data_IF_919946340448
#
_entry.id   IF_919946340448
#
_cell.length_a   1.000
_cell.length_b   1.000
_cell.length_c   1.000
_cell.angle_alpha   90.00
_cell.angle_beta   90.00
_cell.angle_gamma   90.00
#
_symmetry.space_group_name_H-M   'P 1'
#
loop_
_entity.id
_entity.type
_entity.pdbx_description
1 polymer ?
#
# COMPACT_ATOMS: atom_id res chain seq x y z
N UNK A 1 -11.58 38.13 -2.99
CA UNK A 1 -10.78 37.23 -4.03
C UNK A 1 -11.89 35.97 -3.34
N UNK A 2 -11.91 35.03 -4.29
CA UNK A 2 -12.25 33.65 -3.45
C UNK A 2 -11.13 32.84 -3.50
N UNK A 3 -11.24 31.65 -2.40
CA UNK A 3 -10.37 30.82 -2.74
C UNK A 3 -9.96 30.53 -3.95
N UNK A 4 -10.91 30.22 -4.59
CA UNK A 4 -10.08 29.74 -6.23
C UNK A 4 -9.94 30.65 -6.82
N UNK A 5 -9.95 31.61 -7.16
CA UNK A 5 -9.26 32.85 -7.55
C UNK A 5 -7.79 33.12 -7.07
N UNK A 6 -7.65 33.15 -5.85
CA UNK A 6 -6.12 32.93 -5.11
C UNK A 6 -5.93 31.79 -5.46
N UNK A 7 -6.24 30.74 -5.54
CA UNK A 7 -5.25 29.42 -5.78
C UNK A 7 -5.35 29.15 -7.52
N UNK A 8 -5.73 29.70 -8.25
CA UNK A 8 -5.46 30.03 -9.61
C UNK A 8 -4.20 31.19 -10.12
N UNK A 9 -4.42 32.00 -9.09
CA UNK A 9 -3.06 33.47 -9.41
C UNK A 9 -1.69 32.29 -8.91
N UNK A 10 -2.26 32.10 -7.51
CA UNK A 10 -0.82 31.67 -6.97
C UNK A 10 -0.42 30.23 -8.17
N UNK A 11 -1.10 29.42 -9.01
CA UNK A 11 -0.26 28.44 -9.61
C UNK A 11 -0.11 29.45 -10.56
N UNK A 12 -0.36 30.32 -11.35
CA UNK A 12 -0.04 30.63 -12.63
C UNK A 12 1.44 31.45 -11.83
N UNK A 13 2.09 31.96 -11.08
CA UNK A 13 2.96 32.64 -10.27
C UNK A 13 4.07 31.06 -9.90
N UNK A 14 3.45 29.72 -9.53
CA UNK A 14 3.89 28.70 -9.42
C UNK A 14 4.80 28.43 -10.88
N UNK A 15 3.53 28.31 -12.04
CA UNK A 15 3.92 27.75 -13.54
C UNK A 15 5.18 28.94 -14.10
N UNK A 16 4.84 29.83 -13.80
CA UNK A 16 6.09 30.53 -14.42
C UNK A 16 7.45 30.08 -13.47
N UNK A 17 7.61 29.98 -12.43
CA UNK A 17 8.70 29.64 -11.55
C UNK A 17 9.31 28.14 -11.88
N UNK A 18 8.27 27.02 -11.97
CA UNK A 18 8.96 26.25 -12.36
C UNK A 18 9.47 25.97 -13.58
N UNK A 19 9.06 26.57 -14.73
CA UNK A 19 9.49 26.67 -16.09
C UNK A 19 11.05 27.50 -16.07
N UNK A 20 11.25 28.81 -15.23
CA UNK A 20 12.58 28.89 -15.14
C UNK A 20 13.42 28.12 -14.64
N UNK A 21 12.76 26.44 -13.88
CA UNK A 21 14.38 25.44 -13.95
C UNK A 21 14.06 24.67 -14.90
N UNK A 22 12.91 24.84 -15.75
CA UNK A 22 12.76 23.41 -16.97
C UNK A 22 12.02 22.57 -16.90
N UNK A 23 10.75 22.74 -15.58
CA UNK A 23 10.43 21.91 -15.02
C UNK A 23 8.66 22.41 -15.94
N UNK A 24 8.08 21.21 -16.62
CA UNK A 24 6.46 21.62 -17.13
C UNK A 24 5.89 20.57 -15.98
N UNK A 25 4.54 21.79 -15.24
CA UNK A 25 4.11 21.95 -14.27
C UNK A 25 2.76 21.17 -14.83
N UNK A 26 2.52 21.08 -15.90
CA UNK A 26 0.81 20.73 -16.85
C UNK A 26 1.21 18.93 -16.90
N UNK A 27 2.81 18.59 -17.28
CA UNK A 27 3.16 17.48 -17.14
C UNK A 27 2.98 17.19 -16.46
N UNK A 28 3.61 17.43 -14.89
CA UNK A 28 3.36 16.78 -12.92
C UNK A 28 2.27 16.70 -13.13
N UNK A 29 1.10 17.67 -13.11
CA UNK A 29 0.32 17.35 -13.00
C UNK A 29 -0.83 16.47 -13.74
N UNK A 30 -0.34 16.25 -14.95
CA UNK A 30 -1.57 14.72 -15.81
C UNK A 30 -0.37 13.42 -15.07
N UNK A 31 0.51 13.70 -14.89
CA UNK A 31 1.41 12.28 -14.12
C UNK A 31 1.00 11.93 -12.77
N UNK A 32 1.06 12.90 -12.10
CA UNK A 32 -0.09 12.80 -10.64
C UNK A 32 -1.65 12.07 -10.80
N UNK A 33 -1.98 12.88 -11.75
CA UNK A 33 -3.75 12.45 -12.39
C UNK A 33 -4.11 10.74 -12.65
N UNK A 34 -2.71 10.29 -12.95
CA UNK A 34 -2.69 9.17 -13.47
C UNK A 34 -1.68 7.98 -12.16
N UNK A 35 -1.94 9.04 -11.39
CA UNK A 35 -1.46 8.16 -10.12
C UNK A 35 -2.65 7.10 -9.25
N UNK A 36 -2.42 6.07 -9.67
CA UNK A 36 -3.27 5.21 -8.92
C UNK A 36 -2.43 4.45 -7.43
N UNK A 37 -3.17 4.93 -6.18
CA UNK A 37 -2.96 4.23 -4.94
C UNK A 37 -4.10 2.90 -4.90
N UNK A 38 -3.71 2.12 -4.28
CA UNK A 38 -4.35 0.71 -3.87
C UNK A 38 -4.37 1.26 -2.55
N UNK A 39 -5.95 1.80 -2.04
CA UNK A 39 -6.23 2.01 -0.59
C UNK A 39 -6.41 0.41 -0.09
N UNK A 40 -5.50 0.21 1.19
CA UNK A 40 -5.86 -1.04 1.77
C UNK A 40 -7.56 -1.44 2.81
N UNK A 41 -7.99 -1.95 2.49
CA UNK A 41 -9.40 -2.05 3.20
C UNK A 41 -9.52 -2.04 4.50
N UNK A 42 -8.43 -3.04 5.42
CA UNK A 42 -8.20 -2.97 6.68
C UNK A 42 -7.86 -1.46 7.22
N UNK A 43 -7.62 -0.19 7.12
CA UNK A 43 -7.80 0.47 8.13
C UNK A 43 -9.35 0.71 8.63
N UNK A 44 -10.10 0.61 7.67
CA UNK A 44 -11.99 0.81 8.01
C UNK A 44 -12.30 0.21 9.34
N UNK A 45 -11.52 -1.00 9.56
CA UNK A 45 -12.27 -1.84 10.81
C UNK A 45 -11.22 -2.52 11.42
N UNK A 46 -9.84 -2.09 11.99
CA UNK A 46 -8.89 -2.82 12.38
C UNK A 46 -8.45 -3.74 12.13
N UNK A 47 -8.30 -4.43 10.74
CA UNK A 47 -7.92 -5.78 10.37
C UNK A 47 -8.85 -6.71 11.29
N UNK A 48 -9.79 -6.37 11.51
CA UNK A 48 -11.05 -7.17 11.75
C UNK A 48 -11.26 -8.43 10.74
N UNK A 49 -12.10 -7.90 9.37
CA UNK A 49 -12.76 -9.05 8.84
C UNK A 49 -13.93 -9.07 9.07
N UNK A 50 -14.61 -10.37 8.38
CA UNK A 50 -15.71 -10.55 8.52
C UNK A 50 -16.33 -12.05 8.69
N UNK A 51 -15.31 -12.85 8.57
CA UNK A 51 -15.07 -14.29 9.01
C UNK A 51 -15.86 -14.08 10.57
N UNK A 52 -16.70 -15.42 10.34
CA UNK A 52 -17.22 -15.52 11.88
C UNK A 52 -16.55 -17.17 12.36
N UNK A 53 -15.26 -17.40 11.72
CA UNK A 53 -14.86 -18.60 12.81
C UNK A 53 -13.91 -17.86 14.01
N UNK A 54 -13.81 -16.78 14.21
CA UNK A 54 -13.08 -16.27 15.52
C UNK A 54 -11.95 -15.47 15.11
N UNK A 55 -11.96 -14.18 15.20
CA UNK A 55 -10.26 -13.60 15.18
C UNK A 55 -9.51 -14.34 16.59
N UNK A 56 -8.23 -14.69 16.17
CA UNK A 56 -7.64 -14.87 17.71
C UNK A 56 -6.23 -14.20 17.57
N UNK A 57 -6.21 -13.24 18.53
CA UNK A 57 -5.42 -12.16 18.65
C UNK A 57 -3.50 -13.06 18.92
N UNK A 58 -2.59 -12.20 18.19
CA UNK A 58 -1.49 -13.21 17.61
C UNK A 58 -1.15 -12.30 16.64
N UNK A 59 -0.08 -13.40 15.81
CA UNK A 59 0.71 -12.90 14.58
C UNK A 59 1.23 -11.78 14.47
N UNK A 60 1.73 -10.89 14.97
CA UNK A 60 3.06 -9.59 15.17
C UNK A 60 2.18 -8.64 14.13
N UNK A 61 1.14 -7.97 14.26
CA UNK A 61 0.52 -7.48 13.80
C UNK A 61 -0.76 -6.62 15.27
N UNK A 62 -0.56 -5.28 15.07
CA UNK A 62 -1.49 -5.30 16.23
C UNK A 62 -2.19 -3.30 15.63
N UNK A 63 -3.45 -3.31 15.59
CA UNK A 63 -4.17 -2.04 15.47
C UNK A 63 -3.88 -1.63 16.53
N UNK A 64 -3.86 -0.16 16.90
CA UNK A 64 -3.80 0.13 18.37
C UNK A 64 -4.19 1.94 18.39
N UNK A 65 -5.08 1.94 19.55
CA UNK A 65 -6.37 2.38 19.67
C UNK A 65 -7.38 2.05 19.72
N UNK A 66 -8.00 3.06 20.25
CA UNK A 66 -9.77 2.50 20.22
C UNK A 66 -11.14 3.88 20.24
N UNK A 67 -10.35 4.27 18.73
CA UNK A 67 -11.23 5.51 18.26
C UNK A 67 -12.57 4.92 17.88
N UNK A 68 -13.71 5.01 18.29
CA UNK A 68 -15.06 4.60 18.09
C UNK A 68 -15.58 4.62 16.37
N UNK A 69 -16.33 4.49 15.74
CA UNK A 69 -17.02 4.43 14.54
C UNK A 69 -16.48 3.56 13.64
N UNK A 70 -15.68 2.15 13.67
CA UNK A 70 -15.33 1.46 13.13
C UNK A 70 -16.26 1.04 12.09
N UNK A 71 -16.36 0.30 10.68
CA UNK A 71 -16.82 -0.52 10.18
C UNK A 71 -17.11 -1.80 11.00
N UNK A 72 -18.24 -2.24 10.73
CA UNK A 72 -18.93 -3.74 11.27
C UNK A 72 -19.11 -4.69 10.50
N UNK A 73 -19.29 -4.23 9.10
CA UNK A 73 -19.67 -5.07 8.00
C UNK A 73 -19.11 -4.58 6.73
N UNK A 74 -19.10 -5.45 5.31
CA UNK A 74 -19.13 -4.49 3.94
C UNK A 74 -19.28 -3.55 3.59
N UNK A 75 -20.99 -2.95 3.94
CA UNK A 75 -21.81 -2.14 3.22
C UNK A 75 -21.25 -0.72 4.09
N UNK A 76 -20.66 -0.63 5.51
CA UNK A 76 -19.85 -0.02 6.10
C UNK A 76 -18.52 0.26 5.82
N UNK A 77 -18.10 -0.22 5.29
CA UNK A 77 -16.26 -0.27 4.76
C UNK A 77 -16.82 0.51 3.06
N UNK A 78 -17.83 0.22 2.61
CA UNK A 78 -18.02 0.62 1.13
C UNK A 78 -18.36 1.98 1.13
N UNK A 79 -19.28 2.48 2.13
CA UNK A 79 -19.42 4.00 2.52
C UNK A 79 -18.55 4.55 2.72
N UNK A 80 -17.52 3.80 3.62
CA UNK A 80 -16.41 4.47 4.25
C UNK A 80 -15.48 4.74 3.27
N UNK A 81 -14.80 3.95 2.42
CA UNK A 81 -13.83 4.18 1.19
C UNK A 81 -14.74 5.54 0.22
N UNK A 82 -16.30 4.98 -0.14
CA UNK A 82 -16.74 5.96 -0.86
C UNK A 82 -16.44 7.32 0.03
N UNK A 83 -16.94 7.66 1.23
CA UNK A 83 -16.79 8.96 1.41
C UNK A 83 -14.80 8.86 1.59
N UNK A 84 -13.91 8.71 1.82
CA UNK A 84 -12.58 8.72 1.24
C UNK A 84 -12.66 9.27 -0.19
N UNK A 85 -12.82 8.83 -1.04
CA UNK A 85 -12.84 8.96 -2.33
C UNK A 85 -13.50 10.32 -3.01
N UNK A 86 -14.01 10.95 -1.99
CA UNK A 86 -14.80 12.19 -2.10
C UNK A 86 -13.73 13.11 -1.81
N UNK A 87 -12.68 13.15 -1.44
CA UNK A 87 -11.49 14.18 -0.57
C UNK A 87 -10.08 14.22 -1.53
N UNK A 88 -9.99 12.97 -2.09
CA UNK A 88 -8.69 13.03 -2.93
C UNK A 88 -8.84 12.87 -4.37
N UNK A 89 -8.19 13.55 -4.73
CA UNK A 89 -8.16 13.54 -6.79
C UNK A 89 -7.49 12.24 -7.33
N UNK A 90 -7.89 12.39 -8.13
CA UNK A 90 -7.44 10.91 -9.23
C UNK A 90 -8.58 9.66 -9.23
N UNK A 91 -7.60 8.21 -9.94
CA UNK A 91 -8.53 7.30 -9.87
C UNK A 91 -7.44 6.04 -9.47
N UNK A 92 -8.21 5.28 -8.43
CA UNK A 92 -7.71 4.11 -7.25
C UNK A 92 -7.73 3.23 -7.33
N UNK A 93 -7.12 2.27 -6.46
CA UNK A 93 -7.18 0.92 -6.42
C UNK A 93 -8.19 0.38 -4.91
N UNK A 94 -8.35 -0.41 -4.72
CA UNK A 94 -9.02 -1.05 -3.57
C UNK A 94 -8.16 -2.31 -2.73
N UNK A 95 -7.32 -2.68 -2.07
CA UNK A 95 -6.91 -3.47 -1.59
C UNK A 95 -7.77 -4.26 -0.50
N UNK A 96 -7.97 -5.47 -0.97
CA UNK A 96 -8.72 -6.27 0.06
C UNK A 96 -7.71 -7.68 0.53
N UNK A 97 -7.95 -7.58 1.69
CA UNK A 97 -7.81 -8.98 2.23
C UNK A 97 -8.82 -10.12 2.11
N UNK A 98 -8.89 -11.49 2.13
CA UNK A 98 -9.08 -12.78 2.25
C UNK A 98 -10.34 -12.71 3.35
N UNK A 99 -9.90 -12.35 4.18
CA UNK A 99 -10.82 -11.84 5.65
C UNK A 99 -12.01 -11.04 5.12
N UNK A 100 -12.44 -10.25 4.33
CA UNK A 100 -13.15 -9.56 3.99
C UNK A 100 -14.07 -9.83 2.74
N UNK A 101 -14.19 -11.27 2.97
CA UNK A 101 -14.78 -12.33 1.65
C UNK A 101 -16.33 -11.98 2.47
N UNK A 102 -17.54 -11.80 1.61
CA UNK A 102 -18.63 -12.00 1.88
C UNK A 102 -19.24 -13.39 1.96
N UNK A 103 -19.37 -13.52 3.13
CA UNK A 103 -19.47 -15.37 3.47
C UNK A 103 -21.51 -15.56 3.72
N UNK A 104 -21.98 -14.70 3.73
CA UNK A 104 -23.42 -14.76 4.22
C UNK A 104 -23.67 -14.97 5.67
N UNK A 105 -23.18 -14.79 6.57
CA UNK A 105 -23.12 -16.19 7.53
C UNK A 105 -22.64 -16.54 8.13
N UNK A 106 -22.22 -17.69 7.02
CA UNK A 106 -21.50 -19.19 6.72
C UNK A 106 -20.22 -18.96 7.36
N UNK A 107 -19.84 -20.08 8.08
CA UNK A 107 -18.82 -20.50 8.31
C UNK A 107 -17.87 -20.90 7.34
N UNK A 108 -16.98 -20.18 6.37
CA UNK A 108 -16.36 -20.62 5.27
C UNK A 108 -14.96 -20.54 5.63
N UNK A 109 -14.34 -21.95 5.92
CA UNK A 109 -12.77 -21.73 6.22
C UNK A 109 -12.12 -21.24 5.24
N UNK A 110 -10.74 -21.05 5.71
CA UNK A 110 -10.07 -20.01 4.87
C UNK A 110 -9.50 -20.71 3.06
N UNK A 111 -9.11 -22.18 3.31
CA UNK A 111 -8.75 -22.84 2.66
C UNK A 111 -10.08 -23.60 1.70
N UNK A 112 -10.68 -23.05 2.07
CA UNK A 112 -12.97 -23.00 1.16
C UNK A 112 -13.35 -21.80 1.07
N UNK A 113 -12.09 -20.59 0.24
CA UNK A 113 -12.86 -19.55 0.06
C UNK A 113 -12.85 -19.32 -2.02
N UNK A 114 -14.24 -18.52 -2.12
CA UNK A 114 -14.21 -19.02 -3.75
C UNK A 114 -13.85 -17.64 -4.84
N UNK A 115 -14.15 -17.58 -5.80
CA UNK A 115 -14.66 -15.92 -6.58
C UNK A 115 -16.35 -15.45 -6.08
N UNK A 116 -16.62 -16.43 -5.74
CA UNK A 116 -18.10 -16.06 -5.28
C UNK A 116 -18.49 -15.56 -4.45
N UNK A 117 -17.85 -15.29 -3.15
CA UNK A 117 -17.61 -14.86 -2.31
C UNK A 117 -17.13 -13.18 -2.23
N UNK A 118 -16.02 -12.89 -3.32
CA UNK A 118 -16.04 -11.54 -3.60
C UNK A 118 -16.68 -10.84 -4.64
N UNK A 119 -17.54 -11.16 -5.43
CA UNK A 119 -18.80 -10.63 -6.55
C UNK A 119 -19.39 -9.04 -5.90
N UNK A 120 -19.91 -9.71 -4.97
CA UNK A 120 -19.96 -7.88 -4.32
C UNK A 120 -19.49 -7.09 -4.23
N UNK A 121 -17.66 -7.47 -3.76
CA UNK A 121 -17.02 -6.10 -4.00
C UNK A 121 -16.46 -6.04 -5.16
N UNK A 122 -16.73 -6.98 -6.29
CA UNK A 122 -16.11 -6.60 -8.06
C UNK A 122 -17.12 -5.85 -8.68
N UNK A 123 -18.52 -5.91 -8.28
CA UNK A 123 -19.61 -5.40 -9.20
C UNK A 123 -19.13 -3.75 -8.06
N UNK A 124 -19.16 -3.53 -6.70
CA UNK A 124 -19.13 -2.71 -6.04
C UNK A 124 -18.00 -1.35 -6.47
N UNK A 125 -16.73 -2.03 -6.77
CA UNK A 125 -15.80 -1.34 -7.51
C UNK A 125 -15.87 -1.10 -8.83
N UNK A 126 -16.43 -1.74 -9.53
CA UNK A 126 -17.11 -1.39 -11.42
C UNK A 126 -17.85 -0.08 -10.84
N UNK A 127 -18.75 -0.08 -10.20
CA UNK A 127 -19.90 0.85 -9.76
C UNK A 127 -19.54 2.44 -9.42
N UNK A 128 -18.36 1.86 -8.42
CA UNK A 128 -17.47 3.02 -8.01
C UNK A 128 -16.15 3.59 -8.92
N UNK A 129 -15.69 2.98 -10.07
CA UNK A 129 -14.54 3.33 -10.71
C UNK A 129 -13.50 3.00 -10.20
N UNK A 130 -13.09 1.87 -9.87
CA UNK A 130 -12.27 1.55 -8.75
C UNK A 130 -11.64 -0.11 -9.20
N UNK A 131 -10.13 -0.19 -9.14
CA UNK A 131 -9.82 -1.87 -9.59
C UNK A 131 -9.51 -2.63 -8.02
N UNK A 132 -9.79 -3.71 -7.78
CA UNK A 132 -9.29 -4.74 -7.23
C UNK A 132 -7.96 -5.28 -6.65
N UNK A 133 -7.19 -4.54 -6.00
CA UNK A 133 -5.69 -6.03 -5.12
C UNK A 133 -6.50 -7.00 -4.24
N UNK A 134 -5.51 -7.33 -4.05
CA UNK A 134 -6.07 -9.02 -2.95
C UNK A 134 -4.41 -9.18 -2.11
N UNK A 135 -5.43 -9.70 -1.38
CA UNK A 135 -4.08 -10.62 -0.31
C UNK A 135 -4.81 -12.03 0.04
N UNK A 136 -4.08 -12.87 0.31
CA UNK A 136 -4.22 -13.76 1.23
C UNK A 136 -3.62 -13.60 2.50
N UNK A 137 -4.89 -14.38 3.93
CA UNK A 137 -4.63 -13.58 5.16
C UNK A 137 -3.96 -15.12 5.95
N UNK A 138 -3.06 -14.71 6.05
CA UNK A 138 -2.22 -16.21 7.12
C UNK A 138 -2.11 -15.62 8.62
N UNK A 139 -3.04 -14.70 9.20
CA UNK A 139 -2.81 -14.27 10.47
C UNK A 139 -4.53 -14.50 10.92
N UNK A 140 -4.71 -14.67 12.65
CA UNK A 140 -5.75 -14.14 12.73
C UNK A 140 -6.79 -15.62 13.22
N UNK A 141 -5.74 -16.77 12.94
CA UNK A 141 -6.76 -18.07 12.66
C UNK A 141 -6.16 -19.07 13.94
N UNK A 142 -7.15 -20.29 13.94
CA UNK A 142 -6.64 -21.16 14.85
C UNK A 142 -5.53 -21.99 14.12
N UNK A 143 -5.05 -22.34 13.08
CA UNK A 143 -4.22 -22.41 12.16
C UNK A 143 -2.65 -22.00 12.30
N UNK A 144 -2.99 -20.23 12.46
CA UNK A 144 -1.75 -19.44 12.25
C UNK A 144 -0.77 -19.46 12.58
N UNK A 145 -0.70 -19.86 14.49
CA UNK A 145 0.64 -20.45 15.33
C UNK A 145 1.24 -19.03 15.26
N UNK A 146 3.07 -19.17 15.52
CA UNK A 146 4.00 -18.69 14.98
C UNK A 146 4.32 -19.29 13.53
N UNK A 147 4.01 -20.40 12.73
CA UNK A 147 4.28 -20.49 11.40
C UNK A 147 3.17 -21.37 10.61
N UNK A 148 2.91 -21.00 9.33
CA UNK A 148 1.92 -21.24 8.27
C UNK A 148 2.60 -21.96 6.90
N UNK A 149 3.14 -21.40 6.29
CA UNK A 149 3.90 -21.85 4.98
C UNK A 149 4.92 -22.65 5.22
N UNK A 150 5.17 -21.94 6.70
CA UNK A 150 7.12 -22.77 6.35
C UNK A 150 6.45 -23.70 7.96
N UNK A 151 5.26 -23.85 8.16
CA UNK A 151 5.27 -25.22 9.20
C UNK A 151 5.55 -26.48 8.66
N UNK A 152 6.59 -26.96 9.70
CA UNK A 152 6.99 -28.50 9.54
C UNK A 152 5.24 -29.74 9.55
N UNK A 153 4.22 -29.31 9.99
CA UNK A 153 3.35 -30.08 10.09
C UNK A 153 2.59 -29.45 8.69
N UNK A 154 2.33 -31.24 8.21
CA UNK A 154 2.48 -31.15 6.84
C UNK A 154 0.54 -30.44 6.65
N UNK A 155 -0.19 -30.79 7.61
CA UNK A 155 -1.40 -30.62 7.85
C UNK A 155 -2.01 -28.66 7.77
N UNK A 156 -0.98 -28.62 8.75
CA UNK A 156 -1.11 -27.09 8.75
C UNK A 156 -0.53 -26.35 7.51
N UNK A 157 0.74 -26.77 7.29
CA UNK A 157 0.74 -25.91 5.67
C UNK A 157 0.31 -26.11 4.73
N UNK A 158 -0.54 -27.56 4.26
CA UNK A 158 -1.18 -27.57 3.66
C UNK A 158 -2.12 -26.80 3.17
N UNK A 159 -2.91 -26.75 4.28
CA UNK A 159 -4.45 -25.84 4.43
C UNK A 159 -3.39 -24.05 4.37
N UNK A 160 -2.57 -23.83 4.33
CA UNK A 160 -2.42 -22.37 4.01
C UNK A 160 -1.73 -22.49 2.42
N UNK A 161 -1.17 -23.12 2.18
CA UNK A 161 -1.20 -23.52 0.65
C UNK A 161 -1.89 -23.48 -0.01
N UNK A 162 -3.07 -24.30 0.27
CA UNK A 162 -4.87 -24.38 -0.34
C UNK A 162 -5.34 -22.48 -0.46
N UNK A 163 -5.08 -22.27 0.93
CA UNK A 163 -6.16 -21.11 0.69
C UNK A 163 -5.28 -19.72 0.04
N UNK A 164 -4.02 -19.80 -0.11
CA UNK A 164 -3.03 -18.78 -1.03
C UNK A 164 -3.60 -19.22 -2.75
N UNK A 165 -3.48 -20.49 -2.62
CA UNK A 165 -3.66 -21.08 -4.22
C UNK A 165 -5.35 -20.42 -4.47
N UNK A 166 -6.17 -20.36 -3.20
CA UNK A 166 -7.31 -20.17 -3.75
C UNK A 166 -7.57 -18.70 -3.57
N UNK A 167 -6.82 -17.75 -3.04
CA UNK A 167 -6.61 -16.18 -2.85
C UNK A 167 -6.26 -16.04 -4.68
N UNK A 168 -4.93 -16.56 -4.92
CA UNK A 168 -4.66 -16.88 -6.13
C UNK A 168 -5.97 -16.94 -7.14
N UNK A 169 -6.96 -17.88 -7.46
CA UNK A 169 -7.56 -18.48 -8.10
C UNK A 169 -8.76 -16.86 -7.96
N UNK A 170 -9.44 -16.20 -6.67
CA UNK A 170 -9.69 -14.72 -6.32
C UNK A 170 -9.47 -13.66 -7.12
N UNK A 171 -8.28 -14.02 -6.97
CA UNK A 171 -7.57 -12.30 -7.72
C UNK A 171 -7.75 -12.58 -9.42
N UNK A 172 -7.46 -13.77 -10.10
CA UNK A 172 -7.39 -13.91 -11.70
C UNK A 172 -8.93 -14.00 -11.98
N UNK A 173 -9.52 -14.28 -11.11
CA UNK A 173 -11.32 -13.91 -11.51
C UNK A 173 -11.30 -12.08 -11.10
N UNK A 174 -10.75 -11.28 -10.31
CA UNK A 174 -11.14 -10.37 -10.02
C UNK A 174 -10.27 -9.62 -11.22
N UNK A 175 -9.24 -10.06 -11.51
CA UNK A 175 -8.47 -9.39 -12.94
C UNK A 175 -9.13 -9.78 -14.18
N UNK A 176 -9.77 -10.38 -14.61
CA UNK A 176 -10.87 -10.98 -15.53
C UNK A 176 -12.10 -10.09 -16.02
N UNK A 177 -12.40 -9.77 -14.38
CA UNK A 177 -14.02 -9.18 -14.39
C UNK A 177 -13.29 -8.00 -14.60
N UNK A 178 -12.14 -7.18 -14.09
CA UNK A 178 -11.86 -5.58 -14.57
C UNK A 178 -11.68 -5.17 -15.65
N UNK A 179 -11.25 -6.20 -16.35
CA UNK A 179 -10.07 -5.96 -17.34
C UNK A 179 -8.47 -5.40 -17.09
N UNK A 180 -7.97 -5.69 -15.75
CA UNK A 180 -6.41 -5.06 -15.36
C UNK A 180 -6.34 -5.97 -14.66
N UNK A 181 -4.91 -6.17 -14.44
CA UNK A 181 -4.57 -7.71 -13.63
C UNK A 181 -4.59 -6.89 -11.95
N UNK A 182 -5.23 -8.19 -10.97
CA UNK A 182 -5.94 -7.87 -9.82
C UNK A 182 -3.67 -8.03 -9.44
N UNK A 183 -3.25 -7.46 -8.40
CA UNK A 183 -2.49 -7.36 -7.97
C UNK A 183 -2.61 -8.36 -6.69
N UNK A 184 -1.75 -9.17 -6.17
CA UNK A 184 -2.33 -9.92 -5.49
C UNK A 184 -0.78 -10.15 -4.20
N UNK A 185 -0.80 -9.82 -3.24
CA UNK A 185 0.11 -9.87 -2.19
C UNK A 185 -0.15 -11.40 -1.16
N UNK A 186 1.09 -11.41 -0.97
CA UNK A 186 1.67 -12.83 0.07
C UNK A 186 2.55 -12.19 1.28
N UNK A 187 1.62 -12.29 1.87
CA UNK A 187 2.61 -12.16 3.20
C UNK A 187 1.87 -13.07 4.30
N UNK A 188 3.41 -13.13 5.05
CA UNK A 188 3.28 -14.49 6.15
C UNK A 188 3.89 -13.59 7.10
N UNK A 189 3.44 -14.20 8.88
CA UNK A 189 4.07 -13.57 9.62
C UNK A 189 5.33 -14.81 10.56
N UNK A 190 5.11 -16.02 9.60
CA UNK A 190 6.36 -16.88 9.63
C UNK A 190 7.39 -16.45 10.57
N UNK A 191 7.90 -16.84 11.92
CA UNK A 191 8.65 -16.62 12.47
C UNK A 191 8.80 -17.24 14.00
N UNK A 192 10.17 -16.78 14.78
CA UNK A 192 10.44 -17.26 16.23
C UNK A 192 10.57 -15.87 16.79
N UNK A 193 10.21 -16.22 18.49
CA UNK A 193 10.23 -15.11 18.79
C UNK A 193 11.67 -15.06 20.04
N UNK A 194 12.72 -16.31 20.18
CA UNK A 194 13.57 -16.17 20.40
C UNK A 194 14.77 -17.06 19.60
N UNK A 195 16.06 -17.12 19.94
CA UNK A 195 17.05 -18.17 19.17
C UNK A 195 16.29 -18.85 18.66
N UNK A 196 16.86 -19.10 17.15
CA UNK A 196 16.17 -19.58 16.29
C UNK A 196 17.49 -20.59 15.83
N UNK A 197 17.75 -21.79 16.19
CA UNK A 197 18.44 -22.94 15.38
C UNK A 197 18.19 -23.54 13.93
N UNK A 198 17.34 -23.52 13.85
CA UNK A 198 17.18 -24.14 12.37
C UNK A 198 16.57 -22.70 11.26
N UNK A 199 16.96 -22.28 11.15
CA UNK A 199 16.71 -21.08 10.27
C UNK A 199 16.82 -21.79 8.73
N UNK A 200 17.33 -22.62 8.30
CA UNK A 200 17.69 -22.92 7.35
C UNK A 200 16.34 -23.73 6.69
N UNK A 201 15.97 -25.21 7.90
CA UNK A 201 14.63 -25.94 7.46
C UNK A 201 13.51 -25.24 7.35
N UNK A 202 13.23 -24.21 8.25
CA UNK A 202 11.89 -23.24 7.62
C UNK A 202 12.02 -22.66 6.54
N UNK A 203 12.89 -21.63 5.64
CA UNK A 203 12.95 -21.62 4.51
C UNK A 203 13.07 -22.55 3.64
N UNK A 204 13.71 -23.70 3.72
CA UNK A 204 13.17 -24.98 2.95
C UNK A 204 11.91 -25.26 2.42
N UNK A 205 11.40 -25.28 3.88
CA UNK A 205 10.16 -25.55 3.54
C UNK A 205 8.89 -24.64 2.77
N UNK A 206 9.29 -23.22 3.26
CA UNK A 206 8.57 -22.13 2.56
C UNK A 206 9.08 -22.54 1.06
N UNK A 207 10.21 -22.01 0.68
CA UNK A 207 10.39 -22.38 -0.91
C UNK A 207 9.69 -23.58 -1.42
N UNK A 208 9.65 -24.38 -0.54
CA UNK A 208 8.65 -25.63 -1.32
C UNK A 208 6.87 -25.56 -1.46
N UNK A 209 6.56 -24.17 -0.52
CA UNK A 209 5.67 -23.49 -0.16
C UNK A 209 5.16 -22.88 -1.05
N UNK A 210 5.88 -22.16 -1.53
CA UNK A 210 5.60 -20.81 -2.47
C UNK A 210 5.98 -21.87 -3.99
N UNK A 211 7.00 -22.94 -4.17
CA UNK A 211 6.53 -23.23 -5.78
C UNK A 211 5.50 -24.13 -5.83
N UNK A 212 5.33 -24.51 -5.03
CA UNK A 212 3.79 -25.50 -4.65
C UNK A 212 2.55 -24.53 -5.00
N UNK A 213 2.46 -23.17 -4.52
CA UNK A 213 1.74 -22.48 -4.44
C UNK A 213 1.26 -21.14 -6.14
N UNK A 214 3.12 -21.77 -6.65
CA UNK A 214 3.01 -20.78 -7.94
C UNK A 214 2.98 -21.45 -9.24
N UNK A 215 2.96 -23.38 -9.05
CA UNK A 215 3.11 -23.70 -9.79
C UNK A 215 1.67 -24.01 -10.89
N UNK A 216 0.73 -22.96 -10.55
CA UNK A 216 -0.09 -22.87 -11.74
C UNK A 216 0.00 -21.38 -11.82
N UNK A 217 0.00 -21.08 -13.53
CA UNK A 217 0.40 -20.19 -14.04
C UNK A 217 -1.11 -19.12 -14.33
N UNK A 218 -0.84 -17.55 -13.65
CA UNK A 218 -2.57 -16.87 -13.93
C UNK A 218 -2.08 -15.64 -14.97
N UNK A 219 -2.99 -15.58 -15.75
CA UNK A 219 -2.65 -14.26 -16.67
C UNK A 219 -3.18 -13.16 -16.49
N UNK A 220 -4.22 -12.94 -15.42
CA UNK A 220 -4.52 -11.45 -15.12
C UNK A 220 -4.53 -11.18 -13.76
N UNK A 221 -3.73 -11.85 -13.05
CA UNK A 221 -3.26 -11.16 -11.67
C UNK A 221 -1.99 -11.37 -11.86
N UNK A 222 -0.93 -11.06 -11.05
CA UNK A 222 0.83 -10.74 -10.33
C UNK A 222 0.55 -11.04 -9.09
N UNK A 223 1.45 -11.84 -8.73
CA UNK A 223 1.70 -12.67 -8.11
C UNK A 223 2.92 -11.43 -6.98
N UNK A 224 2.67 -11.21 -5.76
CA UNK A 224 3.66 -10.16 -4.69
C UNK A 224 4.22 -11.06 -4.08
N UNK A 225 5.17 -10.79 -3.36
CA UNK A 225 5.72 -11.41 -2.19
C UNK A 225 6.37 -10.33 -1.04
N UNK A 226 6.00 -10.15 0.12
CA UNK A 226 6.33 -9.25 1.19
C UNK A 226 7.00 -9.55 2.28
N UNK A 227 8.63 -9.51 2.67
CA UNK A 227 9.10 -9.35 3.40
C UNK A 227 8.79 -8.32 4.59
N UNK A 228 9.37 -9.53 5.81
CA UNK A 228 9.24 -8.75 7.26
C UNK A 228 10.43 -8.78 7.57
N UNK A 229 11.25 -7.62 8.58
CA UNK A 229 12.32 -7.94 9.15
C UNK A 229 12.02 -8.13 11.01
N UNK A 230 10.76 -8.01 11.85
CA UNK A 230 9.98 -8.68 12.38
C UNK A 230 8.74 -8.35 12.82
N UNK A 231 7.61 -9.12 13.70
CA UNK A 231 6.62 -8.88 14.27
C UNK A 231 6.49 -9.02 15.84
N UNK A 232 5.37 -8.37 16.47
CA UNK A 232 5.78 -8.51 17.96
C UNK A 232 5.79 -10.07 18.46
N UNK A 233 6.33 -10.45 19.21
CA UNK A 233 6.05 -11.98 19.58
C UNK A 233 7.09 -13.06 18.12
N UNK A 234 7.34 -12.46 17.28
CA UNK A 234 8.37 -13.13 16.51
C UNK A 234 9.32 -12.29 16.52
N UNK A 235 10.19 -11.53 17.52
CA UNK A 235 11.44 -11.09 17.03
C UNK A 235 12.43 -11.33 16.61
N UNK A 236 12.66 -12.70 16.99
CA UNK A 236 14.29 -13.16 17.00
C UNK A 236 14.56 -13.59 15.43
N UNK A 237 13.53 -13.93 14.55
CA UNK A 237 13.64 -14.61 13.24
C UNK A 237 12.37 -14.32 12.63
N UNK A 238 12.62 -13.80 10.89
CA UNK A 238 11.46 -13.97 10.28
C UNK A 238 12.16 -15.31 9.29
N UNK A 239 11.04 -15.83 8.86
CA UNK A 239 11.00 -17.10 7.76
C UNK A 239 11.42 -16.18 6.30
N UNK A 240 10.52 -15.43 5.94
CA UNK A 240 10.07 -14.59 4.79
C UNK A 240 11.07 -13.51 4.81
N UNK A 241 12.13 -13.17 5.28
CA UNK A 241 13.69 -12.37 5.39
C UNK A 241 13.53 -11.23 3.76
N UNK A 242 13.69 -10.53 4.15
CA UNK A 242 14.07 -9.62 2.59
C UNK A 242 15.18 -10.61 1.94
N UNK A 243 16.11 -10.55 2.41
CA UNK A 243 16.97 -11.34 1.57
C UNK A 243 16.46 -12.74 0.83
N UNK A 244 15.46 -13.22 1.59
CA UNK A 244 14.55 -14.94 0.84
C UNK A 244 14.34 -14.59 -0.02
N UNK A 245 12.89 -13.46 0.00
CA UNK A 245 11.90 -12.87 -0.73
C UNK A 245 13.09 -12.23 -2.41
N UNK A 246 13.68 -11.32 -1.86
CA UNK A 246 14.68 -10.71 -2.83
C UNK A 246 15.68 -12.07 -3.58
N UNK A 247 16.09 -12.87 -3.16
CA UNK A 247 16.34 -14.27 -4.05
C UNK A 247 15.19 -14.90 -4.65
N UNK A 248 14.14 -15.60 -3.84
CA UNK A 248 13.01 -16.15 -4.62
C UNK A 248 12.75 -15.38 -5.89
N UNK A 249 12.27 -14.15 -5.35
CA UNK A 249 11.99 -13.19 -6.39
C UNK A 249 12.79 -13.02 -7.69
N UNK A 250 13.98 -12.75 -7.39
CA UNK A 250 14.86 -12.52 -8.82
C UNK A 250 14.69 -14.12 -9.44
N UNK A 251 14.94 -15.18 -8.42
CA UNK A 251 15.41 -16.43 -9.15
C UNK A 251 13.97 -17.06 -9.77
N UNK A 252 12.52 -16.53 -9.17
CA UNK A 252 11.45 -17.23 -10.10
C UNK A 252 10.65 -15.90 -10.57
N UNK A 253 11.21 -14.39 -10.83
CA UNK A 253 10.65 -13.51 -11.63
C UNK A 253 9.17 -12.81 -11.10
N UNK A 254 9.11 -13.18 -9.59
CA UNK A 254 8.25 -12.76 -8.62
C UNK A 254 7.79 -11.04 -8.63
N UNK A 255 6.77 -9.95 -8.19
CA UNK A 255 7.19 -8.83 -7.80
C UNK A 255 7.43 -8.86 -6.13
N UNK A 256 8.41 -8.37 -6.01
CA UNK A 256 9.07 -7.93 -4.34
C UNK A 256 7.94 -6.73 -3.94
N UNK A 257 7.00 -6.99 -2.97
CA UNK A 257 6.62 -5.62 -2.19
C UNK A 257 7.46 -5.50 -0.95
N UNK A 258 7.81 -4.16 -1.08
CA UNK A 258 8.67 -3.54 0.01
C UNK A 258 7.72 -2.54 0.89
N UNK A 259 7.48 -3.14 1.92
CA UNK A 259 6.65 -2.08 3.29
C UNK A 259 7.74 -1.05 3.54
N UNK A 260 7.61 -0.05 3.66
CA UNK A 260 8.46 1.10 4.52
C UNK A 260 8.71 1.01 5.60
N UNK A 261 7.76 0.20 6.36
CA UNK A 261 7.64 -0.30 8.08
C UNK A 261 8.71 -1.89 8.09
N UNK A 262 8.77 -2.31 7.56
CA UNK A 262 9.38 -3.62 7.41
C UNK A 262 10.31 -3.65 7.28
N UNK A 263 11.79 -3.09 7.43
CA UNK A 263 12.84 -2.91 7.02
C UNK A 263 13.75 -2.40 8.34
N UNK A 264 15.08 -2.55 8.52
CA UNK A 264 15.94 -2.18 9.64
C UNK A 264 15.84 -0.75 9.98
N UNK A 265 15.95 -0.11 11.27
CA UNK A 265 16.30 1.14 11.63
C UNK A 265 17.23 2.26 10.59
N UNK A 266 16.67 2.89 10.01
CA UNK A 266 17.28 3.72 8.66
C UNK A 266 17.81 3.52 7.59
N UNK A 267 17.21 2.45 7.56
CA UNK A 267 17.12 1.34 6.23
C UNK A 267 16.14 1.99 4.92
N UNK A 268 16.53 2.88 4.34
CA UNK A 268 15.86 2.98 2.90
C UNK A 268 15.40 2.29 1.59
N UNK A 269 13.78 2.48 1.89
CA UNK A 269 13.24 1.86 0.84
C UNK A 269 13.92 2.22 -0.34
N UNK A 270 13.61 3.72 -0.61
CA UNK A 270 14.00 4.85 -1.97
C UNK A 270 15.53 4.05 -2.25
N UNK A 271 16.46 3.31 -1.65
CA UNK A 271 17.62 3.04 -2.13
C UNK A 271 17.35 1.27 -2.44
N UNK A 272 16.47 0.87 -2.35
CA UNK A 272 16.26 -0.61 -2.99
C UNK A 272 15.44 -0.56 -4.71
N UNK A 273 14.85 0.47 -4.88
CA UNK A 273 13.89 0.88 -5.49
C UNK A 273 14.61 0.73 -7.09
N UNK A 274 15.91 1.14 -7.52
CA UNK A 274 16.36 1.15 -8.71
C UNK A 274 17.65 0.01 -8.85
N UNK A 275 17.90 -0.70 -7.50
CA UNK A 275 18.32 -2.15 -7.37
C UNK A 275 17.48 -3.17 -7.89
N UNK A 276 16.12 -2.88 -7.45
CA UNK A 276 15.22 -4.20 -7.19
C UNK A 276 14.48 -4.36 -8.81
N UNK A 277 14.74 -3.00 -9.48
CA UNK A 277 14.06 -3.09 -11.05
C UNK A 277 15.18 -3.10 -12.21
N UNK A 278 16.55 -4.19 -11.63
CA UNK A 278 17.15 -4.67 -12.31
C UNK A 278 16.86 -6.14 -12.20
N UNK A 279 16.46 -6.44 -11.43
CA UNK A 279 16.50 -8.38 -11.35
C UNK A 279 14.93 -8.73 -11.44
N UNK A 280 13.78 -7.58 -11.52
CA UNK A 280 12.10 -8.16 -10.71
C UNK A 280 11.79 -7.40 -11.83
N UNK A 281 10.58 -7.84 -12.79
CA UNK A 281 9.91 -7.21 -13.51
C UNK A 281 9.20 -5.60 -13.18
N UNK A 282 8.60 -6.01 -12.02
CA UNK A 282 8.23 -4.91 -11.47
C UNK A 282 8.49 -4.74 -9.66
N UNK A 283 8.08 -4.08 -8.83
CA UNK A 283 8.04 -3.23 -7.61
C UNK A 283 6.36 -3.56 -7.16
N UNK A 284 5.86 -4.06 -5.72
CA UNK A 284 4.70 -3.66 -4.99
C UNK A 284 5.59 -2.64 -4.37
N UNK A 285 5.03 -1.59 -3.64
CA UNK A 285 4.72 -0.36 -2.31
C UNK A 285 3.77 -0.85 -1.46
N UNK A 286 4.14 -1.26 -0.54
CA UNK A 286 3.19 -0.75 1.02
C UNK A 286 3.77 0.23 1.44
N UNK A 287 3.54 1.54 1.45
CA UNK A 287 3.39 2.86 1.91
C UNK A 287 2.85 3.28 3.26
N UNK A 288 3.56 2.98 4.30
CA UNK A 288 3.70 2.92 5.74
C UNK A 288 4.18 3.97 6.47
N UNK A 289 4.55 4.02 7.70
CA UNK A 289 5.36 4.57 8.41
C UNK A 289 5.62 4.25 9.95
N UNK A 290 6.73 3.54 9.62
CA UNK A 290 7.38 3.08 11.16
C UNK A 290 7.39 3.90 12.38
N UNK A 291 7.23 3.70 13.51
CA UNK A 291 7.44 4.38 14.66
C UNK A 291 8.46 3.95 15.18
N UNK A 292 9.75 3.57 15.46
CA UNK A 292 10.70 2.54 16.20
C UNK A 292 10.39 1.18 15.53
N UNK A 293 9.01 0.58 15.23
CA UNK A 293 8.82 -0.91 14.74
C UNK A 293 8.05 -0.65 13.56
N UNK A 294 7.33 -1.58 13.19
CA UNK A 294 6.37 -1.64 12.17
C UNK A 294 5.12 -1.75 12.69
N UNK A 295 4.89 -0.15 13.11
CA UNK A 295 3.62 0.25 13.91
C UNK A 295 2.54 0.57 12.98
N UNK A 296 2.36 0.70 12.09
CA UNK A 296 1.68 1.13 11.03
C UNK A 296 0.97 2.27 10.87
N UNK A 297 1.75 3.41 11.39
CA UNK A 297 1.25 4.83 11.44
C UNK A 297 0.85 4.98 9.79
N UNK A 298 0.09 5.96 9.71
CA UNK A 298 -0.71 6.78 8.45
C UNK A 298 0.69 7.75 8.20
N UNK A 299 0.96 6.95 6.81
CA UNK A 299 1.50 7.98 5.87
C UNK A 299 1.74 9.38 6.20
N UNK A 300 2.92 10.35 6.00
CA UNK A 300 2.93 11.77 6.20
C UNK A 300 4.08 12.29 4.87
N UNK A 301 3.80 13.29 4.79
CA UNK A 301 4.79 13.95 3.97
C UNK A 301 6.23 14.05 4.75
N UNK A 302 6.91 13.18 4.57
CA UNK A 302 8.22 13.12 5.53
C UNK A 302 9.31 12.98 4.21
N UNK A 303 10.65 12.81 4.60
CA UNK A 303 11.28 12.45 3.79
C UNK A 303 11.84 11.44 3.07
N UNK A 304 11.57 10.35 3.89
CA UNK A 304 11.76 8.75 3.19
C UNK A 304 10.29 9.11 2.61
N UNK A 305 9.30 9.71 2.54
CA UNK A 305 8.00 9.29 1.89
C UNK A 305 8.47 10.01 0.20
N UNK A 306 8.86 11.18 0.94
CA UNK A 306 9.78 11.90 -0.51
C UNK A 306 10.49 11.37 -1.28
N UNK A 307 10.93 10.97 -1.10
CA UNK A 307 12.71 10.02 -1.60
C UNK A 307 12.37 8.72 -2.10
N UNK A 308 11.31 7.97 -1.26
CA UNK A 308 10.81 6.95 -1.63
C UNK A 308 9.84 7.44 -3.42
N UNK A 309 8.69 8.74 -3.48
CA UNK A 309 8.65 9.04 -4.99
C UNK A 309 9.10 9.27 -5.73
N UNK A 310 10.57 9.94 -5.48
CA UNK A 310 11.51 10.67 -5.69
C UNK A 310 12.70 9.76 -7.42
N UNK A 311 12.74 8.36 -6.06
CA UNK A 311 13.05 7.59 -6.78
C UNK A 311 12.22 7.14 -7.92
N UNK A 312 11.07 6.52 -7.56
CA UNK A 312 10.14 5.68 -8.36
C UNK A 312 10.43 6.89 -9.69
N UNK A 313 10.40 8.21 -9.56
CA UNK A 313 10.25 9.26 -10.84
C UNK A 313 11.30 8.93 -11.53
N UNK A 314 12.71 9.81 -10.53
CA UNK A 314 14.22 9.66 -11.65
C UNK A 314 14.05 8.07 -12.17
N UNK A 315 13.40 7.09 -11.48
CA UNK A 315 14.30 5.53 -11.94
C UNK A 315 13.14 5.32 -13.51
N UNK A 316 12.46 6.43 -14.04
CA UNK A 316 11.45 6.42 -14.70
C UNK A 316 10.33 5.22 -14.60
N UNK A 317 10.16 4.24 -13.00
CA UNK A 317 8.97 3.51 -13.16
C UNK A 317 7.90 3.37 -12.76
N UNK A 318 6.97 4.58 -13.13
CA UNK A 318 5.43 4.74 -12.71
C UNK A 318 4.30 3.36 -13.46
N UNK A 319 5.10 2.48 -14.01
CA UNK A 319 4.49 1.87 -14.92
C UNK A 319 5.19 0.51 -14.56
N UNK A 320 5.93 0.48 -13.40
CA UNK A 320 6.41 -0.99 -12.49
C UNK A 320 6.79 -0.87 -11.60
N UNK A 321 6.22 0.52 -10.89
CA UNK A 321 5.70 0.42 -9.17
C UNK A 321 4.41 0.52 -9.13
N UNK A 322 3.72 -0.73 -8.39
CA UNK A 322 2.65 -0.68 -7.67
C UNK A 322 2.07 0.31 -6.68
N UNK A 323 1.56 1.05 -6.12
CA UNK A 323 1.65 2.01 -5.25
C UNK A 323 0.57 1.53 -4.31
N UNK A 324 0.68 1.20 -3.34
CA UNK A 324 0.00 0.51 -2.42
C UNK A 324 0.08 1.37 -0.73
N UNK A 325 -1.12 1.79 -0.05
CA UNK A 325 -0.79 1.97 1.48
C UNK A 325 -0.76 0.92 2.56
N UNK A 326 -0.47 0.94 3.45
CA UNK A 326 -0.50 0.18 4.36
C UNK A 326 -0.08 0.30 6.37
N UNK A 327 -1.17 0.73 6.55
CA UNK A 327 -1.36 1.12 7.76
C UNK A 327 -2.76 1.12 8.42
N UNK A 328 -2.78 1.33 9.94
CA UNK A 328 -4.31 0.98 10.35
C UNK A 328 -4.01 1.29 12.07
N UNK A 329 -4.07 3.29 11.29
CA UNK A 329 -3.99 3.75 12.50
C UNK A 329 -5.88 3.92 13.24
N UNK A 330 -5.82 2.92 14.49
CA UNK A 330 -7.32 3.03 15.37
C UNK A 330 -7.18 4.13 16.56
N UNK A 331 -6.41 4.91 16.71
CA UNK A 331 -6.38 6.01 18.12
C UNK A 331 -6.99 7.36 16.87
N UNK A 332 -7.05 7.31 15.86
CA UNK A 332 -7.81 8.33 15.28
C UNK A 332 -9.07 8.41 14.22
N UNK A 333 -9.42 9.06 13.86
CA UNK A 333 -10.69 8.91 12.86
C UNK A 333 -9.94 8.42 11.64
N UNK A 334 -10.90 6.59 10.97
CA UNK A 334 -10.38 6.20 9.78
C UNK A 334 -10.00 6.69 8.33
N UNK A 335 -11.26 7.83 8.43
CA UNK A 335 -11.52 8.32 6.90
C UNK A 335 -10.40 9.70 6.90
N UNK A 336 -10.28 10.02 7.73
CA UNK A 336 -9.12 11.22 8.30
C UNK A 336 -7.60 10.33 7.61
N UNK A 337 -7.49 9.06 8.49
CA UNK A 337 -6.40 8.70 8.54
C UNK A 337 -6.19 8.36 6.80
N UNK A 338 -7.28 7.67 5.84
CA UNK A 338 -7.11 7.13 4.69
C UNK A 338 -6.34 9.16 3.79
N UNK A 339 -7.12 9.79 4.18
CA UNK A 339 -7.05 11.17 3.52
C UNK A 339 -6.14 11.74 3.94
N UNK A 340 -5.64 11.63 4.83
CA UNK A 340 -4.09 12.07 5.16
C UNK A 340 -2.68 11.61 4.56
N UNK A 341 -2.86 9.92 4.58
CA UNK A 341 -1.94 9.45 4.25
C UNK A 341 -1.87 9.19 2.59
N UNK A 342 -3.31 9.62 1.56
CA UNK A 342 -3.67 9.11 0.31
C UNK A 342 -2.84 10.97 0.00
N UNK A 343 -2.98 11.78 0.63
CA UNK A 343 -3.07 12.82 0.11
C UNK A 343 -0.85 13.21 0.06
N UNK A 344 -0.61 12.79 1.70
CA UNK A 344 0.57 12.81 1.71
C UNK A 344 1.67 11.96 0.72
N UNK A 345 1.00 11.06 0.08
CA UNK A 345 1.34 9.99 -0.72
C UNK A 345 1.44 10.35 -2.07
N UNK A 346 0.61 11.75 -2.45
CA UNK A 346 -0.23 12.07 -3.92
C UNK A 346 0.87 13.69 -3.72
N UNK A 347 1.54 13.86 -2.39
CA UNK A 347 2.21 15.57 -2.45
C UNK A 347 3.44 14.96 -2.44
N UNK A 348 3.96 13.88 -2.07
CA UNK A 348 5.61 13.19 -2.56
C UNK A 348 5.62 12.84 -3.79
N UNK A 349 4.49 12.17 -4.43
CA UNK A 349 4.59 11.97 -5.89
C UNK A 349 4.88 13.26 -7.01
N UNK A 350 3.73 14.39 -6.66
CA UNK A 350 3.95 15.83 -6.93
C UNK A 350 5.54 16.44 -6.54
N UNK A 351 5.85 16.55 -5.37
CA UNK A 351 7.31 16.90 -5.68
C UNK A 351 8.43 16.30 -6.20
N UNK A 352 8.40 14.44 -6.63
CA UNK A 352 9.03 14.04 -7.53
C UNK A 352 9.11 14.62 -8.90
N UNK A 353 7.97 14.47 -9.16
CA UNK A 353 7.43 15.02 -10.79
C UNK A 353 7.88 16.20 -10.79
N UNK A 354 7.61 17.42 -9.43
CA UNK A 354 8.42 18.84 -9.80
C UNK A 354 10.08 18.80 -9.83
N UNK A 355 10.29 18.02 -9.98
CA UNK A 355 12.35 18.20 -9.78
C UNK A 355 12.74 18.49 -10.84
N UNK A 356 13.95 19.24 -11.26
CA UNK A 356 14.31 19.88 -12.20
C UNK A 356 15.32 18.94 -12.75
N UNK A 357 14.88 17.20 -13.04
CA UNK A 357 16.00 15.83 -13.25
C UNK A 357 16.87 16.42 -14.60
N UNK A 358 16.54 16.79 -15.34
CA UNK A 358 18.06 17.27 -16.31
C UNK A 358 18.82 17.69 -16.27
N UNK A 359 18.71 19.33 -15.18
CA UNK A 359 20.29 20.35 -14.43
C UNK A 359 20.47 19.01 -13.80
N UNK A 360 19.94 18.57 -12.27
CA UNK A 360 20.12 17.90 -11.75
C UNK A 360 20.95 16.83 -11.93
N UNK A 361 21.00 15.74 -13.29
CA UNK A 361 21.58 14.28 -13.80
C UNK A 361 22.80 15.55 -14.34
N UNK A 362 22.87 16.98 -15.43
CA UNK A 362 23.69 17.48 -15.77
C UNK A 362 24.65 17.28 -14.71
N UNK A 363 24.56 18.17 -13.81
CA UNK A 363 25.33 18.37 -12.57
C UNK A 363 26.24 17.37 -12.07
N UNK A 364 25.41 16.12 -11.62
CA UNK A 364 25.75 14.96 -11.55
C UNK A 364 27.13 14.07 -12.57
N UNK A 365 26.44 14.50 -13.74
CA UNK A 365 27.69 13.76 -14.54
C UNK A 365 28.71 14.49 -15.07
N UNK A 366 29.07 15.86 -14.88
CA UNK A 366 30.17 16.92 -14.60
C UNK A 366 30.40 17.40 -13.06
N UNK A 367 30.40 16.44 -12.41
CA UNK A 367 30.93 16.12 -11.18
C UNK A 367 30.43 17.88 -10.46
N UNK A 368 29.49 18.71 -10.42
CA UNK A 368 28.91 19.64 -9.65
C UNK A 368 28.57 19.39 -8.74
N UNK A 369 28.54 18.68 -8.08
CA UNK A 369 28.41 18.22 -6.75
C UNK A 369 27.42 19.66 -5.76
N UNK A 370 28.27 20.60 -5.42
CA UNK A 370 27.72 21.66 -5.27
C UNK A 370 26.16 22.43 -5.67
N UNK A 371 26.38 22.31 -7.02
CA UNK A 371 25.08 22.94 -7.59
C UNK A 371 24.38 21.88 -7.64
N UNK A 372 24.54 20.57 -7.86
CA UNK A 372 23.43 19.78 -7.64
C UNK A 372 22.90 19.65 -6.24
N UNK A 373 23.81 19.54 -5.11
CA UNK A 373 22.83 19.85 -3.96
C UNK A 373 22.21 21.19 -3.71
N UNK A 374 22.98 22.23 -3.66
CA UNK A 374 22.23 23.70 -3.64
C UNK A 374 20.94 23.85 -4.76
N UNK A 375 20.64 22.93 -5.73
CA UNK A 375 19.55 22.98 -6.73
C UNK A 375 18.33 22.01 -5.53
N UNK A 376 19.01 21.10 -5.49
CA UNK A 376 17.94 20.29 -4.07
C UNK A 376 17.23 20.64 -3.38
N UNK A 377 18.10 21.79 -2.42
CA UNK A 377 17.56 22.09 -1.65
C UNK A 377 16.48 23.57 -1.90
N UNK A 378 17.35 24.27 -2.38
CA UNK A 378 16.42 25.07 -3.06
C UNK A 378 15.15 24.75 -3.56
N UNK A 379 15.03 23.54 -4.37
CA UNK A 379 13.67 23.05 -4.91
C UNK A 379 12.82 22.73 -3.98
N UNK A 380 13.14 22.48 -2.80
CA UNK A 380 12.36 22.58 -1.57
C UNK A 380 11.07 23.45 -1.37
N UNK A 381 11.99 24.72 -1.62
CA UNK A 381 11.56 25.84 -1.26
C UNK A 381 10.25 26.41 -2.20
N UNK A 382 10.39 25.45 -3.85
CA UNK A 382 9.68 26.00 -5.02
C UNK A 382 8.03 25.47 -4.64
N UNK A 383 7.54 26.65 -5.16
CA UNK A 383 6.02 26.84 -4.79
C UNK A 383 5.27 25.63 -5.30
N UNK A 384 5.54 23.83 -4.96
CA UNK A 384 4.85 22.98 -4.90
C UNK A 384 3.63 22.83 -4.36
N UNK A 385 2.86 23.85 -2.96
CA UNK A 385 2.06 23.79 -2.69
C UNK A 385 1.00 24.36 -3.41
N UNK A 386 1.14 25.36 -4.56
CA UNK A 386 0.04 26.22 -4.96
C UNK A 386 -0.09 25.09 -6.42
N UNK A 387 0.83 24.29 -6.85
CA UNK A 387 0.57 23.22 -8.12
C UNK A 387 -0.51 22.37 -7.27
N UNK A 388 -0.61 22.06 -5.92
CA UNK A 388 -0.83 21.24 -4.98
C UNK A 388 -2.36 21.72 -4.87
N UNK A 389 -2.08 22.87 -4.56
CA UNK A 389 -4.04 23.61 -4.35
C UNK A 389 -4.82 23.19 -5.69
N UNK A 390 -4.12 23.52 -6.68
CA UNK A 390 -4.98 23.57 -7.79
C UNK A 390 -5.43 22.36 -8.39
N UNK A 391 -3.93 21.53 -8.23
CA UNK A 391 -3.98 20.11 -8.26
C UNK A 391 -6.28 19.57 -7.59
N UNK A 392 -5.66 19.93 -6.30
CA UNK A 392 -7.16 20.07 -5.54
C UNK A 392 -8.40 20.53 -6.07
N UNK A 393 -8.06 21.85 -6.47
CA UNK A 393 -9.13 22.63 -7.23
C UNK A 393 -9.96 21.90 -8.12
N UNK A 394 -9.27 21.64 -9.68
CA UNK A 394 -8.79 20.63 -10.47
C UNK A 394 -9.58 19.42 -10.46
N UNK A 395 -9.26 18.60 -9.55
CA UNK A 395 -9.70 17.48 -9.41
C UNK A 395 -11.64 17.36 -8.23
N UNK A 396 -12.03 18.55 -8.20
CA UNK A 396 -13.32 18.94 -7.77
C UNK A 396 -13.28 18.58 -5.81
N UNK A 397 -11.78 18.55 -5.51
CA UNK A 397 -11.49 17.95 -4.10
C UNK A 397 -11.02 19.15 -3.14
N UNK A 398 -11.40 19.08 -1.63
CA UNK A 398 -10.40 20.58 -0.51
C UNK A 398 -9.86 20.59 -1.10
N UNK A 399 -9.46 22.23 -1.08
CA UNK A 399 -7.99 22.51 -0.78
C UNK A 399 -7.57 22.70 0.58
N UNK A 400 -6.39 22.54 0.78
CA UNK A 400 -5.60 22.66 2.16
C UNK A 400 -6.66 21.97 3.08
N UNK A 401 -6.82 22.39 4.25
CA UNK A 401 -7.78 21.82 5.37
C UNK A 401 -9.20 21.72 4.94
N UNK A 402 -9.52 22.13 4.22
CA UNK A 402 -10.82 22.17 4.02
C UNK A 402 -11.69 20.97 4.09
N UNK A 403 -11.03 19.61 4.00
CA UNK A 403 -11.98 18.25 4.03
C UNK A 403 -11.54 18.03 5.78
N UNK A 404 -11.31 18.35 6.77
CA UNK A 404 -11.22 18.46 8.02
C UNK A 404 -12.61 18.16 8.38
N UNK A 405 -13.64 19.59 8.29
CA UNK A 405 -15.20 19.62 8.94
C UNK A 405 -15.78 18.92 7.80
N UNK A 406 -15.33 18.72 6.58
CA UNK A 406 -16.34 17.34 6.02
C UNK A 406 -16.27 15.88 6.49
N UNK A 407 -15.11 15.38 6.78
CA UNK A 407 -14.68 14.27 7.30
C UNK A 407 -15.73 14.04 8.83
N UNK A 408 -15.12 15.59 9.95
CA UNK A 408 -16.17 15.50 10.85
C UNK A 408 -17.76 15.33 10.64
N UNK A 409 -18.18 16.15 9.70
CA UNK A 409 -19.88 16.28 9.46
C UNK A 409 -19.79 14.48 9.04
N UNK A 410 -19.21 13.78 8.21
CA UNK A 410 -19.53 12.24 8.03
C UNK A 410 -19.51 11.42 9.55
N UNK A 411 -18.92 11.77 10.15
CA UNK A 411 -18.38 11.10 11.52
C UNK A 411 -19.44 11.46 12.72
N UNK A 412 -19.91 12.56 12.55
CA UNK A 412 -21.01 13.15 13.40
C UNK A 412 -22.73 12.53 12.55
N UNK A 413 -23.22 12.12 11.37
CA UNK A 413 -24.06 11.95 10.58
C UNK A 413 -23.84 9.93 10.95
N UNK A 414 -22.58 9.31 10.52
CA UNK A 414 -22.43 8.13 10.29
C UNK A 414 -21.89 7.54 11.17
N UNK A 415 -20.59 7.45 11.46
CA UNK A 415 -19.65 6.63 12.31
C UNK A 415 -19.42 6.59 13.53
N UNK A 416 -19.56 8.14 14.35
CA UNK A 416 -20.49 7.91 15.59
C UNK A 416 -21.64 7.73 15.90
N UNK A 417 -22.42 6.84 14.92
CA UNK A 417 -23.89 6.43 15.21
C UNK A 417 -23.46 4.78 15.05
N UNK A 418 -22.05 3.82 15.60
CA UNK A 418 -22.23 2.78 14.44
C UNK A 418 -21.67 2.62 16.65
N UNK A 419 -22.27 2.08 17.33
CA UNK A 419 -22.54 1.24 18.91
C UNK A 419 -21.49 0.16 18.52
#
# INVERSE_FOLDING_TARGET
MSKSELVQKSFEIAKERYAAVGVDVEQALKNLQKLSISLHCWQTDDVVGFETLGNQGGSGIQATGNYPGRARNIGEVQADIEEVLTHIGGTHRFNLHAIYGDFGGKPVDRDQIEPSHFTGWMQWAKEKNLKIDFNSSSFGHPKSGDLTLANPDKAIRDFWIEHTKRSRAISEAIGKFQNDPCIMNLWIHDGMKDLTVNRLKYRQILEQSLDDIFATEYKNMKDCIESKLFGIALESYTVGSHDFYLGYGAKKQKIVTLDTGHFHLTESVADKISSLLLFTPEIMLHVSRPVRWDSDHVVTLNEDTIELAREIVRADALDRVHVGLDFFDASINRIGAYVIGVRATQKAFLQGFLEPLAQLREYEANGQYFERLALLEEAKSLPWNAVWDYFCLSSNVEVGEDFIPAVQKYEKNVTSKRS
#
